data_IF_972727435116
#
_entry.id   IF_972727435116
#
_cell.length_a   1.000
_cell.length_b   1.000
_cell.length_c   1.000
_cell.angle_alpha   90.00
_cell.angle_beta   90.00
_cell.angle_gamma   90.00
#
_symmetry.space_group_name_H-M   'P 1'
#
loop_
_entity.id
_entity.type
_entity.pdbx_description
1 polymer ?
#
# COMPACT_ATOMS: atom_id res chain seq x y z
N UNK A 1 -26.13 -12.02 17.76
CA UNK A 1 -25.28 -12.33 17.41
C UNK A 1 -24.16 -11.38 16.58
N UNK A 2 -22.88 -11.84 17.09
CA UNK A 2 -21.49 -11.05 16.45
C UNK A 2 -21.93 -11.14 14.97
N UNK A 3 -21.55 -10.77 13.55
CA UNK A 3 -21.87 -10.78 12.41
C UNK A 3 -20.39 -11.33 11.96
N UNK A 4 -20.42 -12.47 10.91
CA UNK A 4 -18.92 -12.82 10.68
C UNK A 4 -18.51 -11.92 9.49
N UNK A 5 -17.25 -11.57 9.79
CA UNK A 5 -16.53 -10.91 8.85
C UNK A 5 -15.57 -12.00 7.93
N UNK A 6 -14.93 -11.37 6.65
CA UNK A 6 -14.10 -11.99 5.89
C UNK A 6 -13.69 -10.71 5.34
N UNK A 7 -11.72 -11.23 5.71
CA UNK A 7 -11.16 -10.21 5.01
C UNK A 7 -11.16 -11.00 3.72
N UNK A 8 -10.87 -10.04 2.21
CA UNK A 8 -10.47 -10.59 0.99
C UNK A 8 -8.83 -10.06 0.38
N UNK A 9 -8.19 -10.61 0.19
CA UNK A 9 -7.24 -9.75 -0.43
C UNK A 9 -7.32 -9.87 -2.10
N UNK A 10 -7.29 -9.53 -3.11
CA UNK A 10 -6.48 -9.77 -4.36
C UNK A 10 -4.95 -9.02 -4.36
N UNK A 11 -4.91 -10.01 -4.96
CA UNK A 11 -3.57 -10.13 -6.04
C UNK A 11 -3.66 -9.76 -7.35
N UNK A 12 -3.44 -8.19 -7.51
CA UNK A 12 -3.22 -7.49 -8.92
C UNK A 12 -2.14 -7.22 -10.44
N UNK A 13 -2.46 -7.40 -11.25
CA UNK A 13 -2.00 -6.75 -12.23
C UNK A 13 -2.26 -4.90 -12.70
N UNK A 14 -1.15 -4.48 -12.17
CA UNK A 14 -1.54 -2.95 -12.10
C UNK A 14 -0.63 -2.14 -13.02
N UNK A 15 -0.60 -1.70 -13.86
CA UNK A 15 0.42 -1.00 -14.80
C UNK A 15 0.28 0.52 -14.04
N UNK A 16 0.61 1.13 -13.38
CA UNK A 16 0.92 2.65 -12.47
C UNK A 16 2.29 3.30 -13.27
N UNK A 17 1.36 4.42 -13.50
CA UNK A 17 1.97 5.52 -13.74
C UNK A 17 2.39 6.68 -12.48
N UNK A 18 3.26 6.79 -12.42
CA UNK A 18 3.94 7.89 -11.13
C UNK A 18 4.31 9.35 -12.32
N UNK A 19 3.47 10.46 -11.72
CA UNK A 19 4.08 11.87 -12.83
C UNK A 19 4.17 12.68 -11.31
N UNK A 20 5.27 13.43 -11.71
CA UNK A 20 5.87 14.53 -10.91
C UNK A 20 6.76 15.55 -11.66
N UNK A 21 6.34 16.71 -11.06
CA UNK A 21 6.50 17.79 -11.42
C UNK A 21 7.80 18.43 -10.23
N UNK A 22 9.34 18.05 -11.05
CA UNK A 22 10.48 18.77 -10.50
C UNK A 22 11.29 19.49 -10.91
N UNK A 23 12.00 20.13 -10.44
CA UNK A 23 12.56 21.53 -10.40
C UNK A 23 13.68 21.12 -11.36
N UNK A 24 14.45 22.41 -12.38
CA UNK A 24 15.47 21.10 -13.21
C UNK A 24 16.78 21.12 -13.10
N UNK A 25 17.47 21.65 -11.88
CA UNK A 25 17.91 21.00 -11.03
C UNK A 25 18.57 19.97 -10.08
N UNK A 26 16.95 19.32 -9.94
CA UNK A 26 17.47 17.78 -9.33
C UNK A 26 16.44 16.55 -10.39
N UNK A 27 16.77 17.20 -11.95
CA UNK A 27 17.03 15.97 -13.14
C UNK A 27 18.06 16.19 -13.73
N UNK A 28 18.76 14.70 -14.36
CA UNK A 28 19.64 14.86 -15.52
C UNK A 28 18.77 14.45 -16.57
N UNK A 29 18.54 15.70 -17.46
CA UNK A 29 17.73 15.58 -18.37
C UNK A 29 18.28 13.77 -19.67
N UNK A 30 19.33 14.86 -20.08
CA UNK A 30 20.07 13.52 -21.06
C UNK A 30 20.21 11.98 -20.18
N UNK A 31 20.37 11.76 -19.30
CA UNK A 31 20.31 10.48 -18.26
C UNK A 31 18.89 9.96 -17.50
N UNK A 32 17.82 10.67 -18.00
CA UNK A 32 16.64 10.44 -17.83
C UNK A 32 16.69 9.89 -16.18
N UNK A 33 17.63 10.81 -15.25
CA UNK A 33 17.32 10.57 -13.92
C UNK A 33 17.16 11.87 -13.25
N UNK A 34 16.62 11.48 -11.74
CA UNK A 34 16.73 12.58 -10.97
C UNK A 34 17.88 12.14 -9.86
N UNK A 35 18.44 13.68 -9.73
CA UNK A 35 19.63 13.55 -9.10
C UNK A 35 19.99 12.55 -7.71
N UNK A 36 18.70 12.68 -7.23
CA UNK A 36 18.90 12.09 -5.95
C UNK A 36 18.07 10.92 -5.54
N UNK A 37 17.08 10.35 -6.17
CA UNK A 37 16.59 8.68 -6.18
C UNK A 37 15.95 8.47 -7.08
N UNK A 38 16.08 7.11 -7.60
CA UNK A 38 15.60 6.41 -8.34
C UNK A 38 14.29 5.91 -9.02
N UNK A 39 13.19 6.90 -7.95
CA UNK A 39 11.59 5.91 -8.08
C UNK A 39 11.15 7.34 -7.46
N UNK A 40 9.92 7.39 -7.96
CA UNK A 40 9.04 8.65 -7.40
C UNK A 40 8.89 9.22 -6.26
N UNK A 41 8.76 10.54 -5.57
CA UNK A 41 8.88 10.94 -4.29
C UNK A 41 7.23 11.19 -4.08
N UNK A 42 7.47 11.00 -2.93
CA UNK A 42 5.81 10.95 -2.29
C UNK A 42 5.02 11.89 -2.56
N UNK A 43 5.54 12.91 -3.40
CA UNK A 43 4.62 14.02 -4.21
C UNK A 43 4.23 13.51 -5.08
N UNK A 44 5.10 12.56 -5.96
CA UNK A 44 4.45 12.31 -7.67
C UNK A 44 2.89 11.69 -7.47
N UNK A 45 1.89 11.60 -8.10
CA UNK A 45 0.60 11.55 -8.38
C UNK A 45 0.66 10.09 -9.30
N UNK A 46 0.14 9.56 -8.71
CA UNK A 46 -0.03 7.90 -8.89
C UNK A 46 -0.84 7.50 -9.71
N UNK A 47 -0.87 7.31 -11.19
CA UNK A 47 -2.69 6.88 -12.18
C UNK A 47 -2.27 5.25 -11.86
N UNK A 48 -3.33 4.42 -12.22
CA UNK A 48 -3.41 2.97 -12.56
C UNK A 48 -4.01 3.60 -13.84
N UNK A 49 -3.03 2.99 -15.16
CA UNK A 49 -3.28 2.85 -16.49
C UNK A 49 -4.14 1.18 -17.17
N UNK A 50 -4.82 1.78 -17.19
CA UNK A 50 -5.80 0.28 -17.98
C UNK A 50 -6.08 -0.32 -17.36
N UNK A 51 -6.98 -2.10 -17.44
CA UNK A 51 -8.12 -3.02 -16.84
C UNK A 51 -7.08 -3.07 -15.94
N UNK A 52 -7.58 -3.25 -14.35
CA UNK A 52 -6.68 -4.06 -13.58
C UNK A 52 -7.45 -4.90 -13.10
N UNK A 53 -6.07 -5.94 -13.82
CA UNK A 53 -6.47 -7.72 -13.46
C UNK A 53 -6.54 -8.50 -12.43
N UNK A 54 -7.74 -8.97 -11.99
CA UNK A 54 -7.02 -9.71 -10.71
C UNK A 54 -6.43 -10.84 -11.02
N UNK A 55 -5.29 -10.99 -10.56
CA UNK A 55 -4.45 -12.86 -10.76
C UNK A 55 -4.78 -13.74 -9.96
N UNK A 56 -5.35 -13.20 -8.65
CA UNK A 56 -5.51 -14.36 -7.24
C UNK A 56 -5.96 -13.35 -6.58
N UNK A 57 -7.31 -14.21 -5.70
CA UNK A 57 -7.88 -13.64 -4.47
C UNK A 57 -7.70 -15.08 -3.48
N UNK A 58 -7.58 -14.30 -1.84
CA UNK A 58 -7.55 -14.88 -0.62
C UNK A 58 -8.75 -14.99 0.25
N UNK A 59 -9.15 -15.37 0.67
CA UNK A 59 -10.29 -15.12 2.03
C UNK A 59 -9.90 -15.80 3.30
N UNK A 60 -9.97 -15.21 3.84
CA UNK A 60 -9.89 -14.93 5.67
C UNK A 60 -10.76 -14.99 6.45
N UNK A 61 -11.19 -15.65 7.36
CA UNK A 61 -12.15 -15.13 8.30
C UNK A 61 -11.51 -14.01 9.25
N UNK A 62 -12.28 -13.14 9.42
CA UNK A 62 -11.87 -11.46 9.67
C UNK A 62 -12.66 -11.62 10.96
N UNK A 63 -11.88 -11.45 12.20
CA UNK A 63 -12.42 -11.34 13.58
C UNK A 63 -11.55 -10.10 13.87
N UNK A 64 -12.35 -8.41 13.86
CA UNK A 64 -12.02 -7.94 14.98
C UNK A 64 -11.19 -8.22 16.17
N UNK A 65 -10.59 -8.23 16.42
CA UNK A 65 -10.07 -8.46 17.99
C UNK A 65 -10.39 -7.48 18.59
N UNK A 66 -11.87 -7.50 18.98
CA UNK A 66 -12.28 -6.60 20.24
C UNK A 66 -11.73 -7.16 21.54
N UNK A 67 -10.18 -7.55 21.76
CA UNK A 67 -9.43 -7.77 22.42
C UNK A 67 -8.70 -6.20 22.83
N UNK A 68 -9.85 -5.45 23.50
CA UNK A 68 -8.87 -3.99 24.35
C UNK A 68 -9.17 -4.47 25.60
N UNK A 69 -8.61 -6.06 25.90
CA UNK A 69 -8.46 -6.56 27.32
C UNK A 69 -6.89 -5.90 27.25
N UNK A 70 -7.41 -5.23 28.18
CA UNK A 70 -6.06 -4.51 28.60
C UNK A 70 -5.63 -5.70 29.85
N UNK A 71 -4.44 -6.16 29.25
CA UNK A 71 -3.43 -7.13 29.98
C UNK A 71 -2.81 -6.17 31.27
N UNK A 72 -4.09 -6.36 32.53
CA UNK A 72 -3.41 -6.14 33.52
C UNK A 72 -2.68 -7.14 34.09
N UNK A 73 -1.19 -7.22 33.77
CA UNK A 73 -0.42 -8.10 34.54
C UNK A 73 -0.90 -8.39 35.96
N UNK A 74 -1.82 -8.74 36.59
CA UNK A 74 -1.51 -9.32 37.80
C UNK A 74 -0.73 -10.43 38.22
N UNK A 75 0.61 -10.12 38.05
CA UNK A 75 1.51 -10.43 38.62
C UNK A 75 1.50 -11.10 39.96
N UNK A 76 0.90 -12.27 40.34
CA UNK A 76 0.59 -12.59 41.76
C UNK A 76 2.37 -12.91 42.42
N UNK A 77 2.46 -12.12 43.50
CA UNK A 77 3.80 -12.20 43.82
C UNK A 77 3.53 -13.29 45.21
#
# INVERSE_FOLDING_TARGET
>A
MLKKQYKIKYFMNADILAEEIVDADKIDVEKLKLNEHDFPTKNAEFKVNGDIKIIRKSIEDYGENTNNSSIKSSSDK
#
